data_IF_249399810917
#
_entry.id   IF_249399810917
#
_cell.length_a   1.000
_cell.length_b   1.000
_cell.length_c   1.000
_cell.angle_alpha   90.00
_cell.angle_beta   90.00
_cell.angle_gamma   90.00
#
_symmetry.space_group_name_H-M   'P 1'
#
loop_
_entity.id
_entity.type
_entity.pdbx_description
1 polymer ?
#
# COMPACT_ATOMS: atom_id res chain seq x y z
N UNK A 1 25.75 14.82 16.13
CA UNK A 1 23.79 14.76 15.02
C UNK A 1 23.55 15.49 15.33
N UNK A 2 22.69 16.92 15.02
CA UNK A 2 21.69 18.05 15.70
C UNK A 2 20.40 17.03 16.19
N UNK A 3 19.82 17.91 16.82
CA UNK A 3 18.53 17.86 17.18
C UNK A 3 17.29 17.15 15.98
N UNK A 4 17.66 17.62 14.91
CA UNK A 4 16.44 17.47 13.82
C UNK A 4 17.21 16.08 13.18
N UNK A 5 18.16 15.83 13.56
CA UNK A 5 18.71 14.73 12.55
C UNK A 5 18.57 13.18 14.09
N UNK A 6 18.27 13.90 15.10
CA UNK A 6 17.99 12.81 15.57
C UNK A 6 16.37 12.62 15.85
N UNK A 7 15.43 13.29 15.89
CA UNK A 7 14.03 13.82 15.59
C UNK A 7 13.89 12.76 14.68
N UNK A 8 14.29 12.51 13.44
CA UNK A 8 13.79 12.00 12.50
C UNK A 8 14.87 10.64 12.07
N UNK A 9 15.51 10.22 13.43
CA UNK A 9 16.17 8.93 13.31
C UNK A 9 15.07 7.89 14.47
N UNK A 10 14.36 8.70 15.40
CA UNK A 10 13.04 8.32 15.91
C UNK A 10 12.30 7.86 15.11
N UNK A 11 11.75 8.77 14.48
CA UNK A 11 10.62 8.79 13.53
C UNK A 11 10.68 7.37 12.61
N UNK A 12 12.23 7.55 11.99
CA UNK A 12 12.25 6.61 11.10
C UNK A 12 12.53 4.60 12.10
N UNK A 13 12.92 4.77 13.02
CA UNK A 13 12.28 4.14 14.25
C UNK A 13 11.52 3.20 14.09
N UNK A 14 10.42 4.44 14.85
CA UNK A 14 8.61 3.96 14.80
C UNK A 14 8.63 3.36 13.91
N UNK A 15 8.50 4.16 12.53
CA UNK A 15 7.84 3.41 11.44
C UNK A 15 8.34 2.64 10.83
N UNK A 16 9.68 1.75 11.26
CA UNK A 16 10.04 0.49 11.50
C UNK A 16 9.38 -0.81 12.50
N UNK A 17 9.13 -0.27 13.79
CA UNK A 17 8.14 -0.90 14.56
C UNK A 17 6.86 -1.11 14.38
N UNK A 18 6.57 0.03 13.05
CA UNK A 18 4.98 0.05 12.93
C UNK A 18 4.76 -0.91 12.07
N UNK A 19 5.66 -0.91 11.24
CA UNK A 19 5.15 -2.11 10.19
C UNK A 19 5.68 -3.09 10.76
N UNK A 20 6.47 -3.61 11.45
CA UNK A 20 6.67 -4.72 11.93
C UNK A 20 5.81 -5.31 12.46
N UNK A 21 4.77 -4.64 13.51
CA UNK A 21 3.58 -4.97 14.29
C UNK A 21 2.56 -5.46 13.21
N UNK A 22 2.26 -4.43 12.42
CA UNK A 22 0.96 -5.08 11.28
C UNK A 22 1.10 -6.05 10.41
N UNK A 23 2.85 -6.21 10.01
CA UNK A 23 3.33 -7.60 9.79
C UNK A 23 2.85 -8.83 10.33
N UNK A 24 3.55 -8.44 11.46
CA UNK A 24 3.09 -9.83 12.71
C UNK A 24 1.72 -9.84 12.97
N UNK A 25 0.92 -9.17 13.32
CA UNK A 25 -0.69 -9.25 13.50
C UNK A 25 -1.54 -9.22 12.48
N UNK A 26 -0.90 -9.04 10.77
CA UNK A 26 -2.18 -9.44 10.29
C UNK A 26 -2.11 -11.18 9.51
N UNK A 27 -2.99 -11.19 8.82
CA UNK A 27 -3.14 -12.54 8.37
C UNK A 27 -1.83 -13.10 7.51
N UNK A 28 -1.44 -14.17 8.23
CA UNK A 28 -0.25 -14.89 7.21
C UNK A 28 -0.49 -15.01 5.77
N UNK A 29 -1.44 -15.30 5.49
CA UNK A 29 -2.38 -15.82 4.17
C UNK A 29 -2.05 -14.50 2.62
N UNK A 30 -1.64 -13.33 3.06
CA UNK A 30 -1.31 -12.35 2.07
C UNK A 30 0.12 -12.58 1.81
N UNK A 31 0.28 -12.96 0.41
CA UNK A 31 1.22 -13.00 -0.74
C UNK A 31 1.55 -11.54 -0.70
N UNK A 32 2.65 -10.85 -1.16
CA UNK A 32 3.27 -9.87 -1.28
C UNK A 32 2.65 -8.74 -2.76
N UNK A 33 2.03 -7.97 -1.87
CA UNK A 33 1.63 -7.22 -2.94
C UNK A 33 -0.38 -6.96 -3.34
N UNK A 34 -0.62 -7.92 -2.95
CA UNK A 34 -1.38 -8.49 -3.06
C UNK A 34 -2.96 -7.49 -2.31
N UNK A 35 -2.50 -7.57 -0.78
CA UNK A 35 -3.62 -6.59 0.33
C UNK A 35 -3.37 -5.36 -0.20
N UNK A 36 -2.51 -4.18 -0.53
CA UNK A 36 -2.72 -3.06 -1.04
C UNK A 36 -4.21 -3.24 -2.58
N UNK A 37 -4.25 -4.27 -3.57
CA UNK A 37 -5.15 -4.55 -4.53
C UNK A 37 -6.24 -4.84 -3.35
N UNK A 38 -6.53 -5.62 -2.82
CA UNK A 38 -7.95 -6.17 -1.80
C UNK A 38 -8.27 -5.59 -1.32
N UNK A 39 -7.63 -3.95 -0.60
CA UNK A 39 -7.66 -2.93 0.33
C UNK A 39 -8.81 -1.85 -0.71
N UNK A 40 -8.22 -1.56 -2.09
CA UNK A 40 -8.22 -0.44 -2.86
C UNK A 40 -9.48 -1.25 -3.52
N UNK A 41 -9.79 -2.23 -3.72
CA UNK A 41 -11.31 -2.80 -4.41
C UNK A 41 -12.10 -3.05 -3.42
N UNK A 42 -12.07 -3.07 -2.08
CA UNK A 42 -12.86 -2.43 -1.20
C UNK A 42 -13.38 -1.34 -0.67
N UNK A 43 -12.69 -0.35 -1.21
CA UNK A 43 -13.25 1.26 -1.14
C UNK A 43 -13.91 1.55 -2.39
N UNK A 44 -13.82 0.39 -3.87
CA UNK A 44 -13.80 1.03 -5.37
C UNK A 44 -13.86 -0.66 -5.97
N UNK A 45 -14.79 -1.37 -5.32
CA UNK A 45 -15.12 -2.53 -6.17
C UNK A 45 -15.55 -2.58 -7.29
N UNK A 46 -14.62 -3.39 -8.43
CA UNK A 46 -15.03 -3.15 -9.95
C UNK A 46 -13.83 -1.76 -10.56
N UNK A 47 -13.03 -1.92 -10.13
CA UNK A 47 -12.65 -0.59 -10.21
C UNK A 47 -11.37 -1.06 -11.82
N UNK A 48 -11.53 0.12 -12.70
CA UNK A 48 -10.56 0.15 -13.60
C UNK A 48 -9.19 -0.40 -13.44
N UNK A 49 -8.07 -0.82 -14.01
CA UNK A 49 -6.92 -1.20 -14.70
C UNK A 49 -6.63 0.17 -14.51
N UNK A 50 -7.18 1.45 -15.26
CA UNK A 50 -6.48 2.75 -14.87
C UNK A 50 -6.91 3.68 -13.35
N UNK A 51 -7.78 3.11 -13.00
CA UNK A 51 -7.90 3.80 -11.42
C UNK A 51 -7.16 3.23 -10.48
N UNK A 52 -6.97 1.57 -10.80
CA UNK A 52 -5.70 1.17 -9.52
C UNK A 52 -4.66 1.48 -10.27
N UNK A 53 -4.07 1.56 -10.95
CA UNK A 53 -2.61 2.14 -11.09
C UNK A 53 -2.80 3.59 -10.59
N UNK A 54 -3.08 4.39 -10.62
CA UNK A 54 -3.33 5.60 -9.96
C UNK A 54 -3.92 5.36 -8.57
N UNK A 55 -4.53 4.71 -7.75
CA UNK A 55 -4.77 4.37 -6.53
C UNK A 55 -3.63 4.08 -6.01
N UNK A 56 -3.03 2.77 -6.64
CA UNK A 56 -1.71 2.15 -6.03
C UNK A 56 -0.54 2.82 -6.40
N UNK A 57 0.01 3.47 -7.20
CA UNK A 57 0.78 4.49 -7.54
C UNK A 57 1.72 3.35 -8.27
N UNK A 58 1.56 2.33 -9.15
CA UNK A 58 2.37 1.63 -9.54
C UNK A 58 2.43 1.43 -10.61
N UNK A 59 2.83 1.06 -11.65
CA UNK A 59 2.76 0.20 -13.06
C UNK A 59 2.20 -0.49 -13.71
N UNK A 60 1.74 -0.06 -14.84
CA UNK A 60 0.74 -1.19 -15.36
C UNK A 60 1.26 -2.91 -15.73
N UNK A 61 2.27 -2.89 -15.91
CA UNK A 61 3.00 -4.21 -15.41
C UNK A 61 2.89 -4.81 -14.20
N UNK A 62 3.32 -4.00 -13.36
CA UNK A 62 2.93 -4.59 -12.09
C UNK A 62 1.83 -4.65 -11.25
N UNK A 63 0.56 -3.87 -11.94
CA UNK A 63 -0.30 -4.34 -11.79
C UNK A 63 -1.14 -5.43 -12.07
N UNK A 64 -0.81 -5.80 -13.78
CA UNK A 64 -0.87 -6.78 -13.82
C UNK A 64 -0.35 -8.34 -13.66
N UNK A 65 0.80 -7.95 -12.85
CA UNK A 65 1.37 -9.39 -12.06
C UNK A 65 0.37 -9.67 -11.18
N UNK A 66 0.08 -8.41 -10.28
CA UNK A 66 -0.74 -8.68 -8.80
C UNK A 66 -2.08 -9.17 -8.87
N UNK A 67 -3.23 -8.47 -9.80
CA UNK A 67 -4.01 -9.25 -11.04
C UNK A 67 -4.11 -10.34 -10.77
N UNK A 68 -2.96 -10.73 -11.50
CA UNK A 68 -2.75 -12.32 -12.03
C UNK A 68 -2.53 -13.35 -10.52
N UNK A 69 -1.84 -12.92 -9.84
CA UNK A 69 -1.75 -13.53 -8.32
C UNK A 69 -2.76 -13.38 -7.60
N UNK A 70 -3.48 -12.63 -7.46
CA UNK A 70 -4.86 -12.53 -6.81
C UNK A 70 -5.84 -13.43 -7.83
N UNK A 71 -6.04 -13.61 -9.16
CA UNK A 71 -6.84 -14.14 -10.00
C UNK A 71 -6.44 -15.81 -9.44
N UNK A 72 -5.00 -15.80 -9.40
CA UNK A 72 -4.99 -17.41 -9.04
C UNK A 72 -4.88 -17.79 -8.09
N UNK A 73 -5.21 -16.88 -7.07
CA UNK A 73 -5.85 -17.27 -5.11
C UNK A 73 -7.22 -17.18 -5.52
N UNK A 74 -8.39 -17.10 -6.11
CA UNK A 74 -9.36 -16.83 -6.45
C UNK A 74 -10.20 -15.69 -5.36
N UNK A 75 -8.98 -14.89 -5.87
CA UNK A 75 -9.39 -13.28 -4.78
C UNK A 75 -10.22 -11.97 -5.20
N UNK A 76 -9.90 -12.24 -6.76
CA UNK A 76 -10.55 -10.95 -7.70
C UNK A 76 -11.00 -12.21 -9.47
N UNK A 77 -11.38 -11.62 -9.65
CA UNK A 77 -12.11 -11.87 -11.24
C UNK A 77 -12.15 -10.42 -12.04
N UNK A 78 -11.76 -10.81 -13.23
CA UNK A 78 -11.68 -9.57 -14.32
C UNK A 78 -12.85 -10.00 -15.40
N UNK A 79 -13.51 -8.57 -15.31
CA UNK A 79 -14.47 -8.26 -16.33
C UNK A 79 -14.08 -7.48 -18.00
N UNK A 80 -14.53 -7.57 -18.23
CA UNK A 80 -14.36 -6.86 -19.96
C UNK A 80 -15.10 -5.33 -19.69
N UNK A 81 -14.57 -4.28 -19.69
CA UNK A 81 -15.36 -2.72 -20.16
C UNK A 81 -15.48 -2.72 -21.55
N UNK A 82 -16.41 -1.71 -21.60
CA UNK A 82 -16.62 -1.31 -23.08
C UNK A 82 -15.80 -0.45 -23.45
N UNK A 83 -14.70 -0.11 -22.92
CA UNK A 83 -13.21 0.54 -22.96
C UNK A 83 -12.16 -0.34 -23.92
N UNK A 84 -11.50 0.36 -25.16
CA UNK A 84 -10.66 -0.90 -25.57
C UNK A 84 -9.33 -0.85 -24.89
N UNK A 85 -8.76 -2.17 -24.83
CA UNK A 85 -7.48 -2.70 -23.81
C UNK A 85 -7.83 -2.55 -22.50
N UNK A 86 -9.25 -1.99 -21.99
CA UNK A 86 -9.21 -1.70 -20.27
C UNK A 86 -9.83 -3.17 -20.01
N UNK A 87 -9.59 -3.43 -18.60
CA UNK A 87 -10.52 -4.64 -17.63
C UNK A 87 -10.75 -4.09 -16.16
N UNK A 88 -12.22 -4.31 -15.50
CA UNK A 88 -12.21 -4.37 -14.21
C UNK A 88 -11.90 -5.25 -13.89
N UNK A 89 -11.70 -4.97 -12.16
CA UNK A 89 -11.17 -5.92 -11.15
C UNK A 89 -12.76 -5.99 -9.93
N UNK A 90 -12.83 -7.05 -10.10
CA UNK A 90 -14.09 -7.22 -8.90
C UNK A 90 -13.36 -8.25 -7.90
N UNK A 91 -13.72 -8.15 -6.48
CA UNK A 91 -14.05 -8.79 -5.50
C UNK A 91 -14.49 -10.35 -5.22
N UNK A 92 -13.78 -11.32 -5.45
CA UNK A 92 -15.01 -12.56 -5.18
C UNK A 92 -15.42 -12.05 -3.26
N UNK A 93 -16.26 -13.44 -3.35
CA UNK A 93 -16.61 -13.71 -1.30
C UNK A 93 -15.24 -13.85 -0.95
N UNK A 94 -14.63 -14.65 -1.10
CA UNK A 94 -12.94 -14.95 -0.65
C UNK A 94 -12.26 -13.94 -0.51
N UNK A 95 -12.04 -12.87 -1.57
CA UNK A 95 -11.41 -12.07 -1.61
C UNK A 95 -11.83 -10.62 -0.99
N UNK A 96 -12.95 -10.46 -0.49
CA UNK A 96 -13.84 -9.69 -0.05
C UNK A 96 -13.68 -9.85 1.95
N UNK A 97 -13.79 -11.28 2.20
CA UNK A 97 -13.88 -11.74 3.35
C UNK A 97 -12.55 -11.52 4.44
N UNK A 98 -11.17 -11.82 3.31
CA UNK A 98 -9.96 -11.71 3.30
C UNK A 98 -9.24 -10.35 3.71
N UNK A 99 -10.00 -9.33 2.77
CA UNK A 99 -9.59 -8.27 2.57
C UNK A 99 -10.30 -7.34 4.20
N UNK A 100 -11.25 -7.40 4.44
CA UNK A 100 -12.39 -7.13 5.59
C UNK A 100 -11.19 -7.81 7.02
N UNK A 101 -11.17 -9.00 6.98
CA UNK A 101 -10.47 -9.54 8.32
C UNK A 101 -8.62 -8.75 8.09
N UNK A 102 -8.37 -8.38 7.37
CA UNK A 102 -7.09 -7.61 7.07
C UNK A 102 -7.33 -6.31 7.55
N UNK A 103 -8.49 -5.31 7.63
CA UNK A 103 -8.88 -4.50 7.73
C UNK A 103 -8.81 -4.41 9.52
N UNK A 104 -10.04 -4.97 9.93
CA UNK A 104 -10.15 -5.41 11.30
C UNK A 104 -8.73 -5.78 11.80
N UNK A 105 -7.59 -6.14 11.32
CA UNK A 105 -6.58 -6.74 12.26
C UNK A 105 -5.43 -5.53 12.10
N UNK A 106 -5.51 -4.88 11.28
CA UNK A 106 -4.83 -3.59 11.19
C UNK A 106 -5.36 -2.42 12.31
N UNK A 107 -7.08 -2.32 12.28
CA UNK A 107 -7.39 -1.47 12.74
C UNK A 107 -7.52 -1.73 14.88
N UNK A 108 -7.05 -2.83 14.83
CA UNK A 108 -6.83 -3.35 16.23
C UNK A 108 -5.18 -3.44 16.68
N UNK A 109 -4.61 -3.22 15.71
CA UNK A 109 -3.23 -3.44 15.58
C UNK A 109 -2.86 -1.90 16.10
N UNK A 110 -3.62 -1.17 15.26
CA UNK A 110 -3.53 0.69 15.18
C UNK A 110 -3.92 0.67 16.75
N UNK A 111 -4.89 0.75 17.11
CA UNK A 111 -5.45 0.54 18.25
C UNK A 111 -4.50 0.43 19.37
N UNK A 112 -4.09 -0.92 19.40
CA UNK A 112 -2.79 -1.08 20.86
C UNK A 112 -1.42 -0.35 20.39
N UNK A 113 -1.04 -0.38 19.23
CA UNK A 113 -0.05 1.24 19.17
C UNK A 113 -0.18 2.02 19.73
N UNK A 114 -1.00 2.83 19.37
CA UNK A 114 -1.54 4.17 19.73
C UNK A 114 -2.01 4.56 21.36
N UNK A 115 -2.61 3.29 21.75
CA UNK A 115 -3.35 3.19 22.91
C UNK A 115 -2.46 4.07 24.54
N UNK A 116 -0.86 4.13 24.05
CA UNK A 116 -0.14 4.94 24.77
C UNK A 116 -0.64 6.64 24.84
N UNK A 117 -1.22 7.08 23.31
CA UNK A 117 -1.62 8.82 23.61
C UNK A 117 -2.77 8.36 23.65
N UNK A 118 -3.03 10.13 24.06
CA UNK A 118 -4.26 10.75 24.22
C UNK A 118 -4.92 11.14 23.38
N UNK A 119 -6.28 11.31 22.84
CA UNK A 119 -6.93 11.74 21.76
C UNK A 119 -6.36 12.81 21.11
N UNK A 120 -5.81 14.11 21.94
CA UNK A 120 -5.06 15.19 21.58
C UNK A 120 -4.07 15.05 20.88
N UNK A 121 -2.82 14.29 21.43
CA UNK A 121 -1.43 13.69 21.04
C UNK A 121 -1.95 13.02 19.63
N UNK A 122 -2.77 12.17 19.18
CA UNK A 122 -3.11 11.53 18.10
C UNK A 122 -3.46 12.61 16.97
N UNK A 123 -4.29 13.59 17.13
CA UNK A 123 -4.54 14.30 16.65
C UNK A 123 -3.32 15.46 16.71
N UNK A 124 -2.08 15.86 17.46
CA UNK A 124 -1.26 16.60 17.09
C UNK A 124 -0.25 15.65 16.36
N UNK A 125 -0.35 14.27 15.79
CA UNK A 125 0.65 13.35 15.31
C UNK A 125 0.39 13.74 14.22
N UNK A 126 -0.96 13.39 13.64
CA UNK A 126 -1.74 13.26 12.27
C UNK A 126 -1.11 15.20 11.74
N UNK A 127 -1.13 16.21 12.60
CA UNK A 127 -0.99 17.29 11.84
C UNK A 127 0.56 17.35 11.78
N UNK A 128 1.42 16.66 12.53
CA UNK A 128 2.54 17.01 12.62
C UNK A 128 3.19 16.11 10.67
N UNK A 129 2.77 14.73 11.15
CA UNK A 129 2.74 13.95 9.94
C UNK A 129 2.42 14.58 8.63
N UNK A 130 1.37 15.12 8.64
CA UNK A 130 1.01 15.97 7.12
C UNK A 130 1.74 17.34 6.73
N UNK A 131 1.93 18.02 7.58
CA UNK A 131 2.87 19.04 7.71
C UNK A 131 4.43 18.43 6.90
N UNK A 132 4.97 17.20 7.60
CA UNK A 132 6.28 16.80 7.11
C UNK A 132 5.94 16.20 5.28
N UNK A 133 4.87 15.61 5.65
CA UNK A 133 4.69 14.74 3.95
C UNK A 133 4.66 16.13 3.11
N UNK A 134 3.83 16.92 3.18
CA UNK A 134 3.77 17.92 2.03
C UNK A 134 5.29 18.82 2.11
N UNK A 135 5.60 18.86 3.32
CA UNK A 135 6.92 19.70 2.74
C UNK A 135 7.90 18.92 1.77
N UNK A 136 7.77 17.13 2.35
CA UNK A 136 8.50 16.71 1.08
C UNK A 136 8.09 16.30 0.12
N UNK A 137 7.16 15.98 -0.26
CA UNK A 137 6.37 16.55 -1.51
C UNK A 137 6.92 17.52 -2.65
N UNK A 138 6.65 18.94 -1.92
CA UNK A 138 6.98 19.92 -2.57
C UNK A 138 8.65 20.14 -2.78
N UNK A 139 9.61 19.37 -2.10
CA UNK A 139 10.88 19.44 -2.11
C UNK A 139 11.19 17.96 -3.28
N UNK A 140 10.08 17.48 -4.29
CA UNK A 140 10.30 16.49 -5.32
C UNK A 140 10.83 15.23 -4.48
N UNK A 141 10.64 14.71 -3.27
CA UNK A 141 10.49 13.80 -2.77
C UNK A 141 9.10 12.64 -2.64
N UNK A 142 8.97 12.07 -3.71
CA UNK A 142 7.64 10.71 -3.86
C UNK A 142 8.22 9.37 -3.69
N UNK A 143 7.15 8.93 -3.16
CA UNK A 143 7.41 7.66 -3.14
C UNK A 143 7.43 6.71 -3.96
N UNK A 144 7.33 7.27 -4.94
CA UNK A 144 7.22 6.58 -6.70
C UNK A 144 8.72 6.34 -6.37
N UNK A 145 9.04 4.94 -6.75
CA UNK A 145 10.27 4.65 -6.51
C UNK A 145 10.33 4.39 -8.11
N UNK A 146 11.77 5.59 -8.62
CA UNK A 146 11.91 5.58 -10.01
C UNK A 146 12.53 3.96 -10.53
N UNK A 147 11.97 3.49 -11.09
CA UNK A 147 12.00 2.23 -12.06
C UNK A 147 13.18 2.16 -11.71
N UNK A 148 13.85 0.61 -11.22
CA UNK A 148 15.39 0.39 -11.68
C UNK A 148 15.16 -0.02 -13.05
N UNK A 149 16.19 1.03 -13.80
CA UNK A 149 16.61 0.79 -15.55
C UNK A 149 17.63 -0.60 -15.43
N UNK A 150 17.14 -2.08 -15.67
CA UNK A 150 18.30 -2.86 -15.39
C UNK A 150 19.31 -2.33 -16.96
N UNK A 151 20.38 -2.18 -16.70
CA UNK A 151 21.32 -2.03 -17.81
C UNK A 151 21.46 -2.90 -18.59
N UNK A 152 20.92 -3.52 -19.53
CA UNK A 152 21.33 -4.43 -20.19
C UNK A 152 22.66 -4.36 -20.88
N UNK A 153 23.77 -5.09 -20.17
CA UNK A 153 24.99 -5.32 -20.93
C UNK A 153 24.60 -5.83 -22.19
N UNK A 154 24.91 -5.35 -23.07
CA UNK A 154 25.29 -5.59 -24.37
C UNK A 154 26.49 -6.36 -24.12
N UNK A 155 26.56 -8.11 -24.78
CA UNK A 155 27.65 -8.51 -24.71
C UNK A 155 27.87 -8.34 -26.27
N UNK A 156 29.27 -7.50 -26.46
CA UNK A 156 29.49 -7.77 -27.60
C UNK A 156 29.97 -8.93 -28.16
N UNK A 157 29.94 -9.47 -29.02
CA UNK A 157 30.53 -10.48 -29.71
C UNK A 157 31.79 -10.62 -30.04
#
# INVERSE_FOLDING_TARGET
MNEAAKSLAQLKKANKLVRLAFHKNGPKSYKRGQGALLRALLENDGATQRELVKTLGINRSNLKDVVKKAQRNEYVTIESVDEPRTYAVKLTDLGRELAEKRVAANDRTADEILSCLTAEEVKQLDAITEKLIVAMKEKGISGKKKGYKVRRKKHCR
#
